data_IF_483617309717
#
_entry.id   IF_483617309717
#
_cell.length_a   1.000
_cell.length_b   1.000
_cell.length_c   1.000
_cell.angle_alpha   90.00
_cell.angle_beta   90.00
_cell.angle_gamma   90.00
#
_symmetry.space_group_name_H-M   'P 1'
#
loop_
_entity.id
_entity.type
_entity.pdbx_description
1 polymer ?
#
# COMPACT_ATOMS: atom_id res chain seq x y z
N UNK A 1 -62.48 20.49 -67.61
CA UNK A 1 -63.13 19.87 -66.29
C UNK A 1 -63.40 21.02 -65.12
N UNK A 2 -64.62 21.26 -64.50
CA UNK A 2 -65.29 21.77 -63.88
C UNK A 2 -65.33 22.00 -62.23
N UNK A 3 -65.28 22.21 -61.29
CA UNK A 3 -65.94 22.47 -60.00
C UNK A 3 -66.34 21.64 -58.95
N UNK A 4 -66.18 21.94 -57.60
CA UNK A 4 -67.23 22.55 -57.07
C UNK A 4 -66.29 22.99 -55.75
N UNK A 5 -66.74 24.34 -54.99
CA UNK A 5 -66.27 25.22 -54.24
C UNK A 5 -67.87 25.14 -52.98
N UNK A 6 -67.56 25.22 -51.99
CA UNK A 6 -68.51 25.74 -50.53
C UNK A 6 -69.21 24.75 -49.64
N UNK A 7 -69.84 25.18 -48.80
CA UNK A 7 -69.64 27.09 -47.97
C UNK A 7 -69.87 26.39 -46.32
N UNK A 8 -69.12 27.62 -45.62
CA UNK A 8 -69.75 28.33 -44.44
C UNK A 8 -69.90 27.79 -42.99
N UNK A 9 -69.45 28.29 -41.84
CA UNK A 9 -70.30 28.81 -40.79
C UNK A 9 -69.10 29.69 -40.13
N UNK A 10 -69.56 31.07 -39.81
CA UNK A 10 -69.96 31.52 -38.62
C UNK A 10 -69.07 31.73 -37.24
N UNK A 11 -68.80 32.70 -36.34
CA UNK A 11 -69.92 33.77 -36.18
C UNK A 11 -69.24 34.88 -34.85
N UNK A 12 -69.90 36.16 -34.86
CA UNK A 12 -69.87 37.03 -33.43
C UNK A 12 -69.44 36.91 -32.43
N UNK A 13 -69.42 38.37 -31.72
CA UNK A 13 -69.87 39.53 -31.48
C UNK A 13 -68.65 40.23 -30.49
N UNK A 14 -69.41 41.67 -30.80
CA UNK A 14 -68.54 42.94 -30.32
C UNK A 14 -69.36 42.99 -28.70
N UNK A 15 -67.96 43.50 -27.65
CA UNK A 15 -68.54 44.38 -26.04
C UNK A 15 -69.44 43.78 -24.91
N UNK A 16 -69.03 43.22 -23.90
CA UNK A 16 -69.54 44.00 -22.53
C UNK A 16 -68.29 43.99 -21.62
N UNK A 17 -68.04 45.52 -20.86
CA UNK A 17 -67.90 46.38 -19.56
C UNK A 17 -66.64 45.53 -18.92
N UNK A 18 -65.75 46.42 -18.55
CA UNK A 18 -65.02 46.99 -16.99
C UNK A 18 -64.73 46.68 -16.15
N UNK A 19 -63.57 47.09 -15.53
CA UNK A 19 -63.06 47.46 -14.12
C UNK A 19 -62.81 46.69 -13.62
N UNK A 20 -61.91 47.13 -12.81
CA UNK A 20 -61.26 46.56 -11.25
C UNK A 20 -61.33 45.14 -10.55
N UNK A 21 -60.32 44.55 -11.00
CA UNK A 21 -59.38 44.33 -9.36
C UNK A 21 -58.36 43.53 -9.68
N UNK A 22 -57.10 43.73 -9.25
CA UNK A 22 -55.67 42.71 -9.00
C UNK A 22 -54.28 43.34 -9.35
N UNK A 23 -54.48 44.15 -8.76
CA UNK A 23 -52.87 45.00 -8.56
C UNK A 23 -51.80 43.64 -9.22
N UNK A 24 -50.92 44.13 -9.86
CA UNK A 24 -49.88 43.50 -10.21
C UNK A 24 -49.11 44.86 -10.55
N UNK A 25 -47.92 45.03 -9.45
CA UNK A 25 -46.94 46.09 -9.47
C UNK A 25 -45.98 45.19 -10.35
N UNK A 26 -45.97 46.50 -11.69
CA UNK A 26 -45.04 46.40 -12.74
C UNK A 26 -43.47 46.59 -12.02
N UNK A 27 -42.63 45.87 -11.62
CA UNK A 27 -41.24 45.96 -11.26
C UNK A 27 -40.63 46.68 -12.82
N UNK A 28 -40.54 48.39 -12.85
CA UNK A 28 -40.24 48.83 -13.58
C UNK A 28 -39.01 49.08 -12.94
N UNK A 29 -37.92 48.07 -13.15
CA UNK A 29 -36.40 48.43 -13.25
C UNK A 29 -36.39 49.87 -14.37
N UNK A 30 -35.70 51.06 -13.76
CA UNK A 30 -35.38 52.08 -14.11
C UNK A 30 -34.25 51.46 -14.56
N UNK A 31 -33.71 51.79 -15.87
CA UNK A 31 -32.68 51.33 -16.71
C UNK A 31 -31.79 51.77 -15.88
N UNK A 32 -30.97 51.13 -15.31
CA UNK A 32 -30.07 51.72 -14.27
C UNK A 32 -28.68 51.41 -15.42
N UNK A 33 -28.36 52.43 -16.22
CA UNK A 33 -26.73 52.43 -16.65
C UNK A 33 -25.74 52.29 -15.79
N UNK A 34 -25.13 50.71 -15.57
CA UNK A 34 -24.11 50.91 -14.96
C UNK A 34 -23.40 51.94 -15.24
N UNK A 35 -23.11 52.52 -13.53
CA UNK A 35 -21.97 53.37 -13.74
C UNK A 35 -20.84 52.93 -13.80
N UNK A 36 -20.41 53.71 -15.10
CA UNK A 36 -19.12 53.29 -15.63
C UNK A 36 -18.00 52.71 -14.98
N UNK A 37 -17.99 51.96 -14.72
CA UNK A 37 -17.00 51.03 -13.94
C UNK A 37 -15.76 51.03 -14.70
N UNK A 38 -14.50 51.76 -14.16
CA UNK A 38 -13.27 51.94 -14.56
C UNK A 38 -13.30 50.97 -15.15
N UNK A 39 -12.72 49.92 -16.00
CA UNK A 39 -12.55 48.82 -16.17
C UNK A 39 -11.71 47.95 -15.91
N UNK A 40 -12.13 47.56 -14.48
CA UNK A 40 -11.16 46.34 -14.05
C UNK A 40 -11.29 45.19 -15.31
N UNK A 41 -10.07 45.16 -15.77
CA UNK A 41 -9.59 43.79 -16.88
C UNK A 41 -9.58 42.48 -15.80
N UNK A 42 -10.62 41.58 -16.03
CA UNK A 42 -10.70 40.28 -15.32
C UNK A 42 -9.11 39.92 -15.81
N UNK A 43 -8.37 39.61 -15.01
CA UNK A 43 -7.44 39.22 -14.89
C UNK A 43 -7.28 37.47 -15.22
N UNK A 44 -6.38 37.47 -16.58
CA UNK A 44 -6.15 36.15 -17.31
C UNK A 44 -5.30 35.21 -16.80
N UNK A 45 -5.74 34.33 -15.94
CA UNK A 45 -4.39 33.38 -15.33
C UNK A 45 -4.22 32.58 -16.38
N UNK A 46 -2.82 32.11 -16.22
CA UNK A 46 -2.26 31.25 -16.90
C UNK A 46 -1.43 30.28 -15.83
N UNK A 47 -1.30 28.96 -16.11
CA UNK A 47 -0.33 28.14 -15.42
C UNK A 47 0.84 28.51 -15.60
N UNK A 48 1.82 28.48 -14.11
CA UNK A 48 3.52 29.00 -14.15
C UNK A 48 3.81 27.72 -15.16
N UNK A 49 4.38 28.14 -15.98
CA UNK A 49 5.35 26.96 -16.39
C UNK A 49 6.61 26.73 -15.39
N UNK A 50 6.51 25.54 -15.18
CA UNK A 50 7.61 24.65 -14.44
C UNK A 50 8.39 23.79 -14.52
N UNK A 51 9.54 23.54 -14.82
CA UNK A 51 10.29 22.12 -15.12
C UNK A 51 9.83 20.54 -14.31
N UNK A 52 9.31 19.92 -15.30
CA UNK A 52 8.73 18.65 -15.10
C UNK A 52 9.43 17.88 -14.49
N UNK A 53 9.27 17.59 -13.17
CA UNK A 53 9.64 16.33 -12.22
C UNK A 53 10.22 14.85 -13.48
N UNK A 54 11.44 15.40 -13.24
CA UNK A 54 11.75 13.85 -13.10
C UNK A 54 11.61 12.84 -13.03
N UNK A 55 11.16 11.83 -13.99
CA UNK A 55 11.19 10.33 -13.48
C UNK A 55 12.10 9.73 -12.73
N UNK A 56 11.90 9.23 -11.27
CA UNK A 56 12.87 8.16 -11.00
C UNK A 56 12.39 6.53 -11.41
N UNK A 57 13.41 5.96 -12.18
CA UNK A 57 13.26 4.19 -12.19
C UNK A 57 13.90 3.46 -11.67
N UNK A 58 12.83 2.78 -10.62
CA UNK A 58 13.34 2.43 -9.83
C UNK A 58 13.94 0.70 -9.86
N UNK A 59 14.42 0.24 -9.17
CA UNK A 59 14.38 -1.28 -9.00
C UNK A 59 13.23 -2.07 -8.18
N UNK A 60 12.96 -3.58 -9.12
CA UNK A 60 11.52 -3.94 -8.78
C UNK A 60 11.45 -4.51 -6.92
N UNK A 61 12.37 -4.11 -6.70
CA UNK A 61 12.48 -4.51 -5.25
C UNK A 61 12.77 -3.26 -4.36
N UNK A 62 13.06 -2.26 -4.85
CA UNK A 62 12.68 -0.78 -4.26
C UNK A 62 11.81 0.27 -4.53
N UNK A 63 10.65 -0.24 -5.31
CA UNK A 63 9.30 -0.16 -5.01
C UNK A 63 8.85 0.09 -3.77
N UNK A 64 7.76 1.00 -3.26
CA UNK A 64 7.30 1.47 -1.61
C UNK A 64 6.02 0.20 -1.70
N UNK A 65 5.54 0.11 -0.71
CA UNK A 65 4.58 -1.18 -0.03
C UNK A 65 4.62 -0.96 0.94
N UNK A 66 3.67 -1.53 1.91
CA UNK A 66 3.35 -1.25 3.31
C UNK A 66 4.31 -2.52 3.57
N UNK A 67 4.90 -3.47 3.09
CA UNK A 67 5.63 -4.33 3.46
C UNK A 67 6.34 -5.36 2.41
N UNK A 68 7.45 -5.99 2.90
CA UNK A 68 7.54 -7.73 2.29
C UNK A 68 7.21 -8.73 3.03
N UNK A 69 6.61 -9.99 1.92
CA UNK A 69 7.10 -11.77 2.87
C UNK A 69 7.69 -11.85 1.69
N UNK A 70 8.84 -13.05 2.67
CA UNK A 70 9.69 -13.91 1.78
C UNK A 70 9.83 -15.33 2.15
N UNK A 71 9.66 -16.42 1.41
CA UNK A 71 9.27 -17.61 1.38
C UNK A 71 10.96 -17.90 1.75
N UNK A 72 10.61 -18.68 3.08
CA UNK A 72 12.23 -19.81 3.74
C UNK A 72 12.86 -20.32 2.52
N UNK A 73 13.71 -20.58 1.86
CA UNK A 73 14.36 -21.10 0.95
C UNK A 73 14.75 -22.70 1.71
N UNK A 74 13.68 -23.83 0.70
CA UNK A 74 14.25 -25.38 0.64
C UNK A 74 14.84 -25.85 -0.83
N UNK A 75 15.90 -26.82 -0.48
CA UNK A 75 16.16 -27.05 -1.89
C UNK A 75 15.56 -28.45 -1.93
N UNK A 76 15.14 -28.10 -3.46
CA UNK A 76 14.22 -29.38 -3.86
C UNK A 76 15.44 -30.05 -4.38
N UNK A 77 14.84 -31.71 -4.47
CA UNK A 77 15.43 -32.85 -5.21
C UNK A 77 16.55 -32.85 -5.89
N UNK A 78 18.13 -32.84 -5.82
CA UNK A 78 18.64 -32.50 -6.88
C UNK A 78 19.57 -31.26 -7.41
N UNK A 79 18.67 -30.60 -6.63
CA UNK A 79 19.38 -29.04 -6.30
C UNK A 79 20.46 -28.88 -5.28
N UNK A 80 21.02 -27.88 -5.37
CA UNK A 80 22.41 -27.46 -4.50
C UNK A 80 22.32 -26.62 -4.10
N UNK A 81 21.88 -25.74 -4.06
CA UNK A 81 21.71 -24.28 -4.44
C UNK A 81 19.89 -23.81 -4.46
N UNK A 82 19.16 -23.08 -3.72
CA UNK A 82 18.11 -22.43 -3.86
C UNK A 82 18.30 -21.07 -2.83
N UNK A 83 18.19 -19.72 -3.94
CA UNK A 83 18.30 -18.84 -3.86
C UNK A 83 17.14 -17.97 -2.77
N UNK A 84 17.10 -16.83 -2.09
CA UNK A 84 15.70 -16.03 -1.75
C UNK A 84 15.71 -15.49 -3.30
N UNK A 85 14.41 -15.84 -3.20
CA UNK A 85 13.57 -15.53 -4.80
C UNK A 85 12.13 -14.67 -4.53
N UNK A 86 11.76 -13.97 -5.59
CA UNK A 86 10.00 -13.38 -5.28
C UNK A 86 9.59 -12.90 -3.96
N UNK A 87 9.95 -11.89 -3.65
CA UNK A 87 9.70 -10.86 -1.99
C UNK A 87 8.32 -10.93 -2.92
N UNK A 88 7.52 -10.77 -2.25
CA UNK A 88 5.69 -10.60 -2.84
C UNK A 88 5.43 -9.25 -1.38
N UNK A 89 5.13 -8.61 -2.07
CA UNK A 89 4.67 -7.20 -1.73
C UNK A 89 3.69 -7.01 -0.51
N UNK A 90 3.26 -6.70 0.49
CA UNK A 90 2.11 -7.16 1.21
C UNK A 90 1.33 -5.87 1.41
N UNK A 91 0.32 -6.02 0.61
CA UNK A 91 -1.05 -5.25 0.76
C UNK A 91 -2.29 -4.69 1.46
N UNK A 92 -1.66 -5.66 2.87
CA UNK A 92 -2.86 -5.96 4.04
C UNK A 92 -2.70 -5.27 4.84
N UNK A 93 -3.57 -4.20 5.33
CA UNK A 93 -3.77 -3.46 6.65
C UNK A 93 -3.38 -3.65 7.91
N UNK A 94 -4.02 -4.73 8.18
CA UNK A 94 -4.25 -5.40 9.49
C UNK A 94 -2.86 -5.75 10.00
N UNK A 95 -2.27 -5.51 10.65
CA UNK A 95 -1.23 -5.57 11.53
C UNK A 95 -0.83 -6.86 12.17
N UNK A 96 -2.24 -6.96 12.63
CA UNK A 96 -2.62 -8.84 13.18
C UNK A 96 -2.14 -10.22 12.66
N UNK A 97 -2.57 -10.21 11.43
CA UNK A 97 -2.34 -10.58 10.12
C UNK A 97 -0.96 -10.57 9.69
N UNK A 98 -0.27 -11.67 10.11
CA UNK A 98 1.26 -12.24 9.58
C UNK A 98 0.53 -12.66 8.19
N UNK A 99 1.48 -12.31 7.47
CA UNK A 99 1.53 -13.00 5.69
C UNK A 99 1.73 -14.70 5.66
N UNK A 100 0.84 -15.02 4.46
CA UNK A 100 1.13 -16.47 4.92
C UNK A 100 1.04 -17.16 5.86
N UNK A 101 0.31 -17.06 6.85
CA UNK A 101 0.37 -17.75 8.01
C UNK A 101 -0.31 -19.03 8.09
N UNK A 102 -1.49 -18.94 7.52
CA UNK A 102 -2.49 -19.83 7.54
C UNK A 102 -2.22 -20.87 6.42
N UNK A 103 -1.55 -20.43 5.27
CA UNK A 103 -0.68 -21.32 4.51
C UNK A 103 0.45 -22.07 5.27
N UNK A 104 0.80 -22.11 5.79
CA UNK A 104 2.41 -22.53 6.69
C UNK A 104 1.63 -23.19 7.57
N UNK A 105 0.84 -22.85 8.77
CA UNK A 105 -0.35 -23.81 9.39
C UNK A 105 -1.00 -24.80 8.98
N UNK A 106 -1.54 -24.95 7.43
CA UNK A 106 -2.14 -25.50 6.60
C UNK A 106 -0.78 -27.08 6.32
N UNK A 107 -0.07 -26.52 6.01
CA UNK A 107 1.37 -27.10 5.23
C UNK A 107 1.76 -27.90 6.55
N UNK A 108 2.28 -27.06 7.55
CA UNK A 108 2.62 -28.35 9.02
C UNK A 108 1.40 -28.79 9.32
N UNK A 109 0.43 -28.65 9.35
CA UNK A 109 -0.54 -29.10 10.60
C UNK A 109 -0.51 -30.87 9.39
N UNK A 110 -1.06 -30.92 8.12
CA UNK A 110 -1.08 -31.98 7.27
C UNK A 110 0.45 -32.61 7.47
N UNK A 111 1.69 -32.50 8.03
CA UNK A 111 2.82 -32.88 8.01
C UNK A 111 3.71 -33.36 9.75
N UNK A 112 2.72 -33.23 10.65
CA UNK A 112 2.50 -32.79 12.01
C UNK A 112 3.83 -32.10 12.47
N UNK A 113 4.06 -30.98 11.94
CA UNK A 113 5.04 -30.23 11.69
C UNK A 113 3.94 -28.59 13.12
N UNK A 114 4.87 -27.85 13.85
CA UNK A 114 4.10 -26.59 14.65
C UNK A 114 4.90 -25.61 13.97
N UNK A 115 4.13 -24.55 14.02
CA UNK A 115 4.24 -23.28 13.44
C UNK A 115 4.47 -22.33 14.95
N UNK A 116 5.50 -21.71 14.54
CA UNK A 116 6.21 -20.54 15.28
C UNK A 116 6.36 -19.15 15.02
N UNK A 117 5.80 -18.17 15.55
CA UNK A 117 5.44 -16.97 14.49
C UNK A 117 6.32 -16.12 15.96
N UNK A 118 6.27 -15.03 15.22
CA UNK A 118 6.74 -13.49 15.89
C UNK A 118 6.72 -12.60 15.03
N UNK A 119 6.19 -11.52 15.94
CA UNK A 119 6.11 -10.13 15.11
C UNK A 119 6.11 -8.96 15.52
N UNK A 120 7.48 -8.63 16.63
CA UNK A 120 7.53 -7.74 17.23
C UNK A 120 6.16 -6.31 18.22
N UNK A 121 5.13 -7.44 18.42
CA UNK A 121 3.82 -6.94 18.24
C UNK A 121 3.58 -6.33 19.64
N UNK A 122 4.67 -6.71 20.60
CA UNK A 122 4.82 -5.93 22.10
C UNK A 122 5.10 -4.80 22.24
N UNK A 123 6.41 -4.53 21.34
CA UNK A 123 6.93 -3.17 21.16
C UNK A 123 7.00 -2.30 20.78
N UNK A 124 6.22 -2.57 18.79
CA UNK A 124 5.97 -1.82 18.06
C UNK A 124 4.44 -1.80 17.69
N UNK A 125 4.03 0.03 17.79
CA UNK A 125 2.36 0.15 17.48
C UNK A 125 2.83 0.07 16.17
N UNK A 126 3.06 1.08 14.94
CA UNK A 126 3.11 0.86 13.65
C UNK A 126 3.98 0.07 12.51
N UNK A 127 4.45 -1.19 12.87
CA UNK A 127 5.02 -1.93 12.40
C UNK A 127 4.69 -3.40 12.83
N UNK A 128 5.31 -4.75 12.05
CA UNK A 128 5.43 -5.71 12.73
C UNK A 128 6.79 -6.35 11.37
N UNK A 129 7.15 -7.11 12.38
CA UNK A 129 8.64 -7.61 11.51
C UNK A 129 8.75 -9.12 12.70
N UNK A 130 9.25 -9.76 11.57
CA UNK A 130 9.61 -11.31 12.13
C UNK A 130 9.58 -12.51 11.26
N UNK A 131 8.95 -13.56 11.76
CA UNK A 131 8.36 -14.90 10.87
C UNK A 131 7.21 -15.74 11.23
N UNK A 132 7.19 -16.73 10.46
CA UNK A 132 6.42 -17.75 11.17
C UNK A 132 6.97 -19.15 10.28
N UNK A 133 7.19 -19.62 10.76
CA UNK A 133 7.96 -20.72 10.68
C UNK A 133 7.57 -21.99 10.99
N UNK A 134 7.93 -22.88 10.51
CA UNK A 134 7.48 -24.96 10.88
C UNK A 134 8.78 -25.33 11.67
N UNK A 135 8.69 -25.46 13.39
CA UNK A 135 10.02 -25.49 13.44
C UNK A 135 10.40 -27.00 13.60
N UNK A 136 9.27 -27.92 13.43
CA UNK A 136 9.41 -29.17 13.09
C UNK A 136 9.76 -29.72 11.59
N UNK A 137 10.01 -28.63 10.88
CA UNK A 137 10.46 -28.69 9.57
C UNK A 137 11.15 -29.86 8.93
N UNK A 138 10.98 -30.69 7.94
CA UNK A 138 11.62 -32.03 7.25
C UNK A 138 11.11 -32.32 5.77
N UNK A 139 11.90 -32.48 5.10
CA UNK A 139 11.64 -33.06 3.60
C UNK A 139 11.88 -31.22 2.99
N UNK A 140 11.26 -31.58 1.93
CA UNK A 140 11.11 -30.58 0.93
C UNK A 140 9.73 -29.55 0.72
N UNK A 141 8.91 -29.77 1.56
CA UNK A 141 7.89 -29.00 1.93
C UNK A 141 7.94 -27.48 2.56
N UNK A 142 7.31 -26.40 2.23
CA UNK A 142 7.59 -25.02 2.94
C UNK A 142 7.71 -25.26 4.22
N UNK A 143 9.05 -24.27 4.74
CA UNK A 143 9.44 -23.94 5.85
C UNK A 143 8.35 -22.83 6.29
N UNK A 144 8.47 -22.03 5.75
CA UNK A 144 7.46 -20.40 6.20
C UNK A 144 8.10 -19.77 5.44
N UNK A 145 8.17 -18.51 6.02
CA UNK A 145 7.97 -17.19 6.23
C UNK A 145 8.52 -16.09 7.12
N UNK A 146 9.79 -14.90 6.24
CA UNK A 146 10.11 -14.01 7.25
C UNK A 146 9.74 -12.72 6.22
N UNK A 147 8.87 -11.57 7.24
CA UNK A 147 8.72 -10.66 7.11
C UNK A 147 8.84 -8.94 7.38
N UNK A 148 8.41 -8.34 6.97
CA UNK A 148 8.10 -7.23 7.74
C UNK A 148 6.72 -6.52 6.99
N UNK A 149 6.29 -5.61 7.59
CA UNK A 149 4.75 -4.94 7.65
C UNK A 149 4.60 -3.63 8.21
N UNK A 150 4.21 -2.67 7.71
CA UNK A 150 3.94 -1.35 8.21
C UNK A 150 2.13 -1.13 8.21
N UNK A 151 1.85 0.18 9.40
CA UNK A 151 0.43 0.61 8.89
C UNK A 151 1.03 2.36 8.51
N UNK A 152 0.16 3.13 8.15
CA UNK A 152 -0.31 4.48 7.97
C UNK A 152 1.58 5.29 8.26
N UNK A 153 1.90 4.92 6.64
CA UNK A 153 3.07 5.68 6.49
C UNK A 153 3.58 6.98 6.97
N UNK A 154 4.36 7.81 7.07
CA UNK A 154 4.52 8.74 7.67
C UNK A 154 4.62 10.19 6.75
N UNK A 155 3.54 10.83 7.20
CA UNK A 155 3.18 12.37 6.56
C UNK A 155 3.66 13.74 7.17
N UNK A 156 4.59 12.95 8.28
CA UNK A 156 4.73 14.11 8.90
C UNK A 156 6.57 13.81 9.04
N UNK A 157 7.42 14.12 8.78
CA UNK A 157 8.93 14.25 9.85
C UNK A 157 9.48 15.32 10.70
N UNK A 158 9.97 14.44 11.87
CA UNK A 158 10.85 15.33 12.66
C UNK A 158 11.61 16.08 12.13
N UNK A 159 11.75 17.67 12.70
CA UNK A 159 13.14 18.28 12.64
C UNK A 159 13.28 18.27 13.62
N UNK A 160 14.98 18.82 13.22
CA UNK A 160 15.73 19.13 14.65
C UNK A 160 17.03 18.03 14.77
N UNK A 161 17.30 17.35 15.78
CA UNK A 161 18.48 16.58 15.74
C UNK A 161 18.43 15.16 15.32
N UNK A 162 19.56 14.26 15.08
CA UNK A 162 19.39 12.83 15.09
C UNK A 162 18.62 12.24 15.82
N UNK A 163 17.91 11.57 15.49
CA UNK A 163 16.85 10.60 16.19
C UNK A 163 17.61 9.03 16.19
N UNK A 164 17.91 8.24 17.08
CA UNK A 164 17.78 6.92 17.51
C UNK A 164 16.69 6.41 17.43
N UNK A 165 16.93 5.08 16.95
CA UNK A 165 15.59 3.89 16.19
C UNK A 165 16.33 2.68 16.85
N UNK A 166 15.40 2.16 18.12
CA UNK A 166 15.70 0.54 18.17
C UNK A 166 15.01 -0.37 17.80
N UNK A 167 15.20 -1.46 17.97
CA UNK A 167 14.11 -2.22 17.79
C UNK A 167 14.91 -3.81 17.39
N UNK A 168 14.64 -4.83 16.67
CA UNK A 168 15.12 -6.15 15.86
C UNK A 168 15.12 -6.31 14.58
N UNK A 169 16.18 -7.30 14.74
CA UNK A 169 15.87 -7.57 13.01
C UNK A 169 16.07 -8.80 13.09
N UNK A 170 15.28 -10.16 11.59
CA UNK A 170 14.62 -11.22 11.22
C UNK A 170 15.62 -11.65 9.99
N UNK A 171 15.53 -13.03 9.55
CA UNK A 171 16.50 -13.03 8.51
C UNK A 171 16.25 -14.52 7.89
N UNK A 172 15.73 -14.52 6.97
CA UNK A 172 16.75 -16.45 6.28
C UNK A 172 18.17 -16.14 5.21
N UNK A 173 18.26 -17.06 5.30
CA UNK A 173 19.36 -17.34 4.07
C UNK A 173 18.85 -18.06 3.09
N UNK A 174 19.78 -18.25 2.30
CA UNK A 174 19.84 -18.81 0.72
C UNK A 174 19.97 -20.38 1.34
N UNK A 175 19.09 -21.20 0.79
CA UNK A 175 19.52 -22.84 1.04
C UNK A 175 21.19 -23.32 0.02
N UNK A 176 22.40 -23.61 0.62
CA UNK A 176 23.51 -23.65 0.04
C UNK A 176 24.11 -24.78 0.15
N UNK A 177 24.37 -26.27 -0.24
CA UNK A 177 25.20 -26.93 0.19
C UNK A 177 26.72 -26.51 -0.79
N UNK A 178 27.20 -25.62 -1.57
CA UNK A 178 28.42 -25.66 -1.71
C UNK A 178 29.75 -24.51 -1.30
N UNK A 179 28.10 -23.84 0.26
CA UNK A 179 28.45 -22.62 0.70
C UNK A 179 29.32 -22.90 2.20
N UNK A 180 30.09 -24.63 1.85
CA UNK A 180 30.82 -24.64 3.54
C UNK A 180 30.13 -24.56 4.61
N UNK A 181 28.62 -24.54 4.84
CA UNK A 181 28.56 -24.32 6.23
C UNK A 181 28.59 -25.19 6.82
N UNK A 182 29.15 -25.60 7.99
CA UNK A 182 29.67 -26.58 8.63
C UNK A 182 28.40 -27.32 8.87
N UNK A 183 28.13 -28.68 9.37
CA UNK A 183 27.34 -29.67 10.04
C UNK A 183 27.08 -29.61 11.44
N UNK A 184 28.19 -28.55 12.09
CA UNK A 184 27.83 -28.41 12.97
C UNK A 184 28.25 -26.37 13.66
N UNK A 185 26.78 -26.17 14.09
CA UNK A 185 27.03 -24.72 13.83
C UNK A 185 26.79 -24.25 15.59
N UNK A 186 27.60 -23.65 15.47
CA UNK A 186 27.85 -22.94 17.39
C UNK A 186 26.73 -21.85 17.40
N UNK A 187 26.30 -21.37 16.15
CA UNK A 187 25.41 -20.41 16.19
C UNK A 187 23.93 -20.69 16.16
N UNK A 188 24.00 -21.78 15.56
CA UNK A 188 22.83 -22.50 14.95
C UNK A 188 21.70 -23.59 15.35
N UNK A 189 20.68 -23.85 15.88
CA UNK A 189 20.32 -25.10 16.47
C UNK A 189 20.31 -26.70 14.66
N UNK A 190 20.16 -27.73 14.81
CA UNK A 190 20.56 -28.25 13.63
C UNK A 190 21.67 -28.79 13.09
N UNK A 191 21.63 -29.97 12.04
CA UNK A 191 22.75 -30.19 11.72
C UNK A 191 22.74 -29.46 9.94
N UNK A 192 23.92 -29.14 9.44
CA UNK A 192 24.19 -28.56 8.48
C UNK A 192 22.79 -26.87 8.44
N UNK A 193 23.37 -26.12 9.27
CA UNK A 193 21.76 -25.30 9.06
C UNK A 193 22.15 -24.74 7.90
N UNK A 194 21.40 -23.78 7.15
CA UNK A 194 21.41 -23.46 5.79
C UNK A 194 21.89 -24.15 4.65
N UNK A 195 22.22 -25.45 4.65
CA UNK A 195 22.75 -26.45 3.51
C UNK A 195 21.39 -26.70 2.89
N UNK A 196 20.64 -27.60 3.18
CA UNK A 196 19.46 -28.23 2.29
C UNK A 196 18.37 -27.32 2.47
N UNK A 197 18.12 -26.77 4.12
CA UNK A 197 16.90 -25.59 4.54
C UNK A 197 18.08 -24.62 4.57
N UNK A 198 17.63 -23.02 4.51
CA UNK A 198 17.73 -22.38 4.59
C UNK A 198 17.67 -21.79 6.46
N UNK A 199 18.30 -21.33 6.77
CA UNK A 199 18.86 -20.89 8.68
C UNK A 199 18.13 -19.48 8.54
N UNK A 200 17.50 -19.34 9.74
CA UNK A 200 17.04 -18.45 9.87
C UNK A 200 17.09 -17.67 11.49
N UNK A 201 16.59 -16.70 11.92
CA UNK A 201 16.75 -16.12 13.15
C UNK A 201 16.28 -16.76 14.70
N UNK A 202 15.04 -17.72 13.97
CA UNK A 202 14.37 -18.62 15.31
C UNK A 202 15.14 -19.85 14.91
N UNK A 203 15.89 -20.00 14.02
CA UNK A 203 17.03 -21.18 14.33
C UNK A 203 18.19 -20.76 15.41
N UNK A 204 18.48 -19.69 15.77
CA UNK A 204 19.29 -19.29 16.99
C UNK A 204 19.22 -19.72 18.35
N UNK A 205 20.87 -20.27 18.52
CA UNK A 205 21.29 -20.51 19.97
C UNK A 205 21.03 -19.57 20.74
N UNK A 206 20.07 -19.28 22.09
CA UNK A 206 20.15 -18.31 23.02
C UNK A 206 20.26 -16.86 22.24
N UNK A 207 19.88 -16.20 21.13
CA UNK A 207 20.58 -15.02 20.64
C UNK A 207 19.38 -14.20 20.56
N UNK A 208 19.21 -12.98 20.94
CA UNK A 208 18.48 -12.02 20.47
C UNK A 208 19.29 -11.20 19.24
N UNK A 209 18.42 -11.14 18.27
CA UNK A 209 18.82 -9.94 17.20
C UNK A 209 18.36 -8.55 17.27
N UNK A 210 19.59 -7.24 17.80
CA UNK A 210 18.56 -6.46 17.92
C UNK A 210 19.12 -5.22 16.82
N UNK A 211 18.36 -4.08 16.62
CA UNK A 211 18.85 -3.07 15.85
C UNK A 211 19.09 -1.40 16.11
N UNK A 212 19.68 -0.53 15.84
CA UNK A 212 19.72 0.27 16.18
C UNK A 212 19.99 1.37 14.83
N UNK A 213 19.30 2.45 14.92
CA UNK A 213 19.44 3.46 13.33
C UNK A 213 19.49 4.83 14.34
N UNK A 214 21.07 5.59 13.45
CA UNK A 214 20.80 7.07 13.97
C UNK A 214 20.63 8.04 12.75
N UNK A 215 18.74 8.80 12.68
CA UNK A 215 18.75 9.47 11.62
C UNK A 215 18.62 10.50 11.48
N UNK A 216 19.24 11.66 10.64
CA UNK A 216 19.49 12.60 10.21
C UNK A 216 18.66 12.65 9.73
N UNK A 217 17.18 13.43 9.92
CA UNK A 217 16.63 14.48 8.76
C UNK A 217 16.74 15.56 8.30
N UNK A 218 18.14 16.08 8.53
CA UNK A 218 18.17 17.43 7.62
C UNK A 218 19.02 17.19 6.83
N UNK A 219 19.84 16.17 6.79
CA UNK A 219 20.92 15.97 6.21
C UNK A 219 20.15 15.16 4.31
N UNK A 220 18.54 15.25 4.32
CA UNK A 220 17.65 14.23 3.15
C UNK A 220 16.65 15.86 2.60
N UNK A 221 17.84 16.18 1.91
CA UNK A 221 16.77 17.05 0.64
C UNK A 221 16.39 16.55 -0.63
#
# INVERSE_FOLDING_TARGET
>A
MHFKLNPCALAFTSLFLVACSGGKGSFDLEDVQPNKTTGVSKEEYQDVETDKKVKEQLGELMEPALGYVVKVPVSQSGARRTEISNPEAITDEDLNKIPNHETIKSVAYQNYGWVVDKTADKTMKYVRSGYAIDVDHYGTRDKGYVFYKGITPSKELPQGPVLTYQGEWDFTSDANLDAKRPNSNPEFNGYGPGQRIATTSANAKGRTYTSEFEVDFSTKN
#
